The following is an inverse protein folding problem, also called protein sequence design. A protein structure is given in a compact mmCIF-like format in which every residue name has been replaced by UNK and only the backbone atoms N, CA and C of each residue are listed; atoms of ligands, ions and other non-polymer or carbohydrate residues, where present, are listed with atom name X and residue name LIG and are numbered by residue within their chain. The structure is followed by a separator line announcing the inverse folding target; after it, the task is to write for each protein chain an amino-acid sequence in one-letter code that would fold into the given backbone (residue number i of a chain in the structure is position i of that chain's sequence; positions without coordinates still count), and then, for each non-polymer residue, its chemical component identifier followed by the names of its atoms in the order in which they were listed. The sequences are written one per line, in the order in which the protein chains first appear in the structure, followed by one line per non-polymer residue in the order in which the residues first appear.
data_IF_888774141703
#
_entry.id   IF_888774141703
#
_cell.length_a   1.000
_cell.length_b   1.000
_cell.length_c   1.000
_cell.angle_alpha   90.00
_cell.angle_beta   90.00
_cell.angle_gamma   90.00
#
_symmetry.space_group_name_H-M   'P 1'
#
loop_
_entity.id
_entity.type
_entity.pdbx_description
1 polymer ?
#
# COMPACT_ATOMS: atom_id res chain seq x y z
N UNK A 1 8.70 -15.96 7.59
CA UNK A 1 8.26 -15.64 8.77
C UNK A 1 8.89 -14.50 9.44
N UNK A 2 8.24 -13.55 9.34
CA UNK A 2 8.37 -12.40 10.46
C UNK A 2 8.26 -12.99 11.96
N UNK A 3 9.04 -12.96 12.94
CA UNK A 3 8.69 -12.78 14.11
C UNK A 3 9.62 -12.04 14.94
N UNK A 4 9.52 -11.64 16.55
CA UNK A 4 10.06 -10.32 17.46
C UNK A 4 11.38 -11.33 17.51
N UNK A 5 12.36 -10.57 17.67
CA UNK A 5 13.70 -11.53 17.84
C UNK A 5 13.64 -12.05 19.78
N UNK A 6 12.65 -11.36 20.20
CA UNK A 6 12.75 -12.26 21.38
C UNK A 6 11.75 -14.04 21.08
N UNK A 7 11.45 -13.78 20.70
CA UNK A 7 10.51 -15.15 20.12
C UNK A 7 11.64 -15.93 19.66
N UNK A 8 12.46 -15.48 18.60
CA UNK A 8 13.37 -16.70 17.85
C UNK A 8 14.48 -16.65 18.82
N UNK A 9 14.93 -15.72 19.74
CA UNK A 9 16.02 -16.43 20.55
C UNK A 9 15.42 -17.51 21.66
N UNK A 10 13.52 -17.39 22.37
CA UNK A 10 13.13 -18.39 23.27
C UNK A 10 13.42 -19.48 22.44
N UNK A 11 13.66 -19.48 21.17
CA UNK A 11 13.11 -21.14 19.98
C UNK A 11 14.89 -21.14 20.13
N UNK A 12 15.74 -20.58 20.86
CA UNK A 12 17.22 -20.94 20.27
C UNK A 12 17.45 -20.83 19.00
N UNK A 13 16.61 -20.09 18.02
CA UNK A 13 17.10 -19.79 16.89
C UNK A 13 17.76 -18.36 16.70
N UNK A 14 18.36 -18.45 16.00
CA UNK A 14 19.63 -17.35 15.46
C UNK A 14 18.69 -16.45 14.31
N UNK A 15 18.61 -15.17 14.30
CA UNK A 15 17.71 -14.57 13.11
C UNK A 15 18.48 -14.16 12.08
N UNK A 16 18.74 -14.61 10.90
CA UNK A 16 19.04 -14.65 10.00
C UNK A 16 19.55 -13.15 9.61
N UNK A 17 18.46 -12.47 9.45
CA UNK A 17 18.83 -10.87 9.03
C UNK A 17 16.99 -10.37 10.01
N UNK A 18 17.19 -8.70 9.76
CA UNK A 18 16.05 -8.19 10.52
C UNK A 18 15.27 -7.03 9.71
N UNK A 19 14.25 -7.35 9.76
CA UNK A 19 13.64 -6.07 9.12
C UNK A 19 13.96 -5.09 10.16
N UNK A 20 14.57 -3.93 9.85
CA UNK A 20 14.77 -2.84 11.02
C UNK A 20 13.89 -1.82 9.96
N UNK A 21 13.41 -1.16 9.14
CA UNK A 21 12.91 -0.11 8.75
C UNK A 21 11.79 -0.71 7.80
N UNK A 22 10.56 0.20 7.90
CA UNK A 22 9.26 0.18 6.32
C UNK A 22 8.77 1.79 6.81
N UNK A 23 8.06 2.01 5.48
CA UNK A 23 7.76 3.24 4.99
C UNK A 23 6.33 2.95 4.41
N UNK A 24 5.65 3.41 4.10
CA UNK A 24 4.33 3.42 3.48
C UNK A 24 3.80 4.80 2.90
N UNK A 25 3.27 5.18 2.03
CA UNK A 25 2.90 6.43 1.40
C UNK A 25 1.86 6.36 0.22
N UNK A 26 1.26 7.10 -0.15
CA UNK A 26 0.39 7.26 -1.41
C UNK A 26 0.57 8.13 -2.27
N UNK A 27 1.07 7.96 -3.78
CA UNK A 27 1.53 8.34 -4.88
C UNK A 27 0.41 9.93 -5.02
N UNK A 28 -0.99 9.68 -4.45
CA UNK A 28 -2.20 9.98 -4.89
C UNK A 28 -2.41 10.93 -6.01
N UNK A 29 -1.66 10.43 -7.23
CA UNK A 29 -1.68 11.12 -8.48
C UNK A 29 -2.24 10.65 -9.65
N UNK A 30 -2.42 9.02 -10.06
CA UNK A 30 -3.34 8.52 -10.55
C UNK A 30 -3.84 6.63 -10.43
N UNK A 31 -4.72 6.01 -10.71
CA UNK A 31 -5.16 4.81 -10.24
C UNK A 31 -3.87 3.83 -10.95
N UNK A 32 -2.98 4.20 -12.01
CA UNK A 32 -2.20 3.41 -12.53
C UNK A 32 -0.91 3.85 -12.73
N UNK A 33 -0.66 4.99 -13.13
CA UNK A 33 0.56 5.98 -13.58
C UNK A 33 0.88 6.19 -12.18
N UNK A 34 2.64 6.30 -12.09
CA UNK A 34 3.00 7.20 -11.33
C UNK A 34 3.43 8.51 -11.39
N UNK A 35 3.25 9.50 -10.44
CA UNK A 35 3.73 10.61 -10.58
C UNK A 35 5.10 11.03 -11.28
N UNK A 36 5.19 11.93 -12.37
CA UNK A 36 6.85 12.23 -12.85
C UNK A 36 7.76 12.46 -11.96
N UNK A 37 7.78 13.06 -10.78
CA UNK A 37 8.66 13.12 -9.43
C UNK A 37 8.35 11.97 -8.66
N UNK A 38 8.08 11.12 -8.91
CA UNK A 38 8.15 9.89 -7.58
C UNK A 38 7.41 9.92 -6.31
N UNK A 39 6.66 10.51 -5.97
CA UNK A 39 6.35 11.50 -4.81
C UNK A 39 6.31 10.53 -3.59
N UNK A 40 4.82 9.36 -3.50
CA UNK A 40 4.92 8.46 -3.18
C UNK A 40 6.15 7.29 -3.01
N UNK A 41 6.50 7.04 -3.48
CA UNK A 41 8.11 6.36 -3.79
C UNK A 41 9.17 6.90 -2.73
N UNK A 42 9.59 8.62 -3.33
CA UNK A 42 10.60 9.13 -2.32
C UNK A 42 10.03 9.29 -0.75
N UNK A 43 8.84 9.19 -0.17
CA UNK A 43 8.10 9.61 0.75
C UNK A 43 7.97 8.22 1.66
N UNK A 44 7.84 7.17 1.05
CA UNK A 44 7.83 5.69 1.38
C UNK A 44 9.54 5.16 1.73
N UNK A 45 10.55 5.48 0.49
CA UNK A 45 11.30 5.62 0.96
C UNK A 45 12.05 6.43 1.93
N UNK A 46 11.97 7.23 2.25
CA UNK A 46 12.54 8.12 3.37
C UNK A 46 12.10 7.71 4.70
N UNK A 47 10.88 7.35 4.78
CA UNK A 47 10.27 6.76 6.09
C UNK A 47 11.05 5.53 6.16
N UNK A 48 11.34 4.46 5.50
CA UNK A 48 11.91 3.33 5.62
C UNK A 48 13.43 3.46 6.37
N UNK A 49 14.04 4.94 5.91
CA UNK A 49 15.16 4.68 6.56
C UNK A 49 15.00 5.65 7.91
N UNK A 50 13.97 6.82 8.31
CA UNK A 50 13.91 7.21 9.43
C UNK A 50 13.43 6.45 10.55
N UNK A 51 12.63 5.15 9.90
CA UNK A 51 12.14 4.12 10.82
C UNK A 51 13.44 3.27 11.11
N UNK A 52 13.97 2.95 10.20
CA UNK A 52 15.22 2.71 10.44
C UNK A 52 16.30 3.42 11.00
N UNK A 53 16.51 4.35 11.87
CA UNK A 53 17.43 5.29 12.10
C UNK A 53 18.85 5.07 11.22
N UNK A 54 18.41 5.53 9.65
CA UNK A 54 19.85 5.72 8.82
C UNK A 54 19.47 6.69 8.00
N UNK A 55 20.52 6.70 7.36
CA UNK A 55 20.98 8.16 5.99
C UNK A 55 20.65 6.82 4.89
N UNK A 56 20.56 7.78 3.89
CA UNK A 56 20.75 6.90 2.23
C UNK A 56 21.92 6.62 2.34
N UNK A 57 23.37 7.26 2.69
CA UNK A 57 24.34 6.59 2.46
C UNK A 57 24.66 5.47 3.14
N UNK A 58 24.04 4.93 3.89
CA UNK A 58 24.09 3.38 4.57
C UNK A 58 23.83 2.47 4.39
N UNK A 59 22.63 2.78 3.06
CA UNK A 59 21.92 1.45 2.08
C UNK A 59 22.94 1.20 1.10
N UNK A 60 23.35 -0.18 1.01
CA UNK A 60 24.27 -0.41 -0.32
C UNK A 60 23.91 -1.00 -1.21
N UNK A 61 22.71 -1.73 -0.95
CA UNK A 61 21.37 -2.04 -2.48
C UNK A 61 19.82 -2.01 -2.34
N UNK A 62 19.69 -1.57 -3.26
CA UNK A 62 18.27 -0.76 -3.70
C UNK A 62 17.57 -2.29 -4.75
N UNK A 63 16.79 -3.09 -4.47
CA UNK A 63 15.70 -3.95 -4.80
C UNK A 63 14.98 -3.35 -5.68
N UNK A 64 15.02 -2.32 -6.80
CA UNK A 64 13.96 -1.74 -7.30
C UNK A 64 12.69 -2.36 -7.38
N UNK A 65 11.45 -1.76 -7.32
CA UNK A 65 9.96 -2.32 -8.12
C UNK A 65 10.24 -2.15 -9.41
N UNK A 66 10.68 -1.64 -10.04
CA UNK A 66 11.20 -1.75 -11.56
C UNK A 66 10.44 -3.15 -12.72
N UNK A 67 9.32 -2.34 -12.72
CA UNK A 67 8.46 -2.82 -13.78
C UNK A 67 8.90 -3.00 -15.26
N UNK A 68 10.09 -2.11 -15.73
CA UNK A 68 10.19 -1.91 -17.06
C UNK A 68 9.20 -1.20 -17.82
N UNK A 69 8.26 -0.38 -17.22
CA UNK A 69 7.21 0.40 -17.68
C UNK A 69 7.84 1.73 -17.91
N UNK A 70 7.84 2.68 -19.11
CA UNK A 70 8.79 4.06 -19.44
C UNK A 70 8.26 4.91 -17.91
N UNK A 71 7.06 4.53 -17.77
CA UNK A 71 6.35 5.39 -16.61
C UNK A 71 7.20 5.33 -14.76
N UNK A 72 6.99 3.66 -14.84
CA UNK A 72 7.96 3.55 -13.57
C UNK A 72 9.49 3.56 -13.54
N UNK A 73 9.78 3.58 -14.61
CA UNK A 73 11.42 3.59 -14.28
C UNK A 73 11.35 4.91 -14.57
N UNK A 74 11.06 5.91 -15.41
CA UNK A 74 11.19 7.37 -14.98
C UNK A 74 10.86 7.98 -13.56
N UNK A 75 9.75 7.32 -13.11
CA UNK A 75 9.22 8.10 -11.78
C UNK A 75 10.43 7.41 -10.27
N UNK A 76 10.60 5.90 -10.80
CA UNK A 76 11.37 6.01 -9.80
C UNK A 76 12.89 5.85 -9.80
N UNK A 77 13.46 6.32 -11.09
CA UNK A 77 14.93 6.50 -11.43
C UNK A 77 14.65 7.92 -10.30
N UNK A 78 13.64 9.07 -10.90
CA UNK A 78 13.71 10.57 -10.02
C UNK A 78 13.51 10.07 -8.31
N UNK A 79 12.70 9.58 -8.29
CA UNK A 79 12.55 9.09 -6.86
C UNK A 79 14.35 9.10 -5.80
N UNK A 80 14.61 7.68 -6.82
CA UNK A 80 15.77 7.15 -6.32
C UNK A 80 17.37 8.43 -6.38
N UNK A 81 16.72 9.47 -7.37
CA UNK A 81 17.70 10.58 -7.09
C UNK A 81 17.93 11.32 -6.25
N UNK A 82 16.42 11.38 -5.79
CA UNK A 82 15.86 12.56 -4.67
C UNK A 82 16.25 11.92 -3.31
N UNK A 83 16.65 10.53 -2.95
CA UNK A 83 16.94 9.96 -1.72
C UNK A 83 18.59 9.87 -2.08
N UNK A 84 19.54 9.33 -2.92
CA UNK A 84 20.59 9.31 -3.15
C UNK A 84 21.29 10.33 -3.66
N UNK A 85 21.16 11.10 -4.25
CA UNK A 85 21.65 12.21 -4.84
C UNK A 85 22.80 11.61 -5.76
N UNK A 86 24.01 12.03 -5.87
CA UNK A 86 25.02 11.55 -7.07
C UNK A 86 25.52 10.04 -5.80
N UNK A 87 25.68 9.83 -4.94
CA UNK A 87 25.86 8.58 -4.31
C UNK A 87 24.89 7.48 -4.29
N UNK A 88 25.07 7.22 -5.71
CA UNK A 88 23.71 6.32 -5.63
C UNK A 88 24.16 4.57 -5.21
N UNK A 89 23.23 3.90 -4.34
CA UNK A 89 23.77 2.35 -3.97
C UNK A 89 24.02 1.51 -5.63
N UNK A 90 23.93 0.20 -5.41
CA UNK A 90 23.83 -0.82 -6.22
C UNK A 90 22.17 -0.88 -6.29
N UNK A 91 21.98 -0.52 -7.63
CA UNK A 91 20.08 -0.89 -7.74
C UNK A 91 19.85 -2.10 -9.23
N UNK A 92 19.33 -2.86 -8.94
CA UNK A 92 18.14 -3.70 -9.45
C UNK A 92 16.74 -4.17 -9.66
N UNK A 93 16.19 -4.44 -10.56
CA UNK A 93 14.90 -5.49 -10.72
C UNK A 93 15.19 -6.80 -10.82
N UNK A 94 14.16 -7.50 -10.09
CA UNK A 94 14.60 -8.72 -9.87
C UNK A 94 13.68 -9.57 -11.07
N UNK A 95 12.43 -9.03 -10.80
CA UNK A 95 11.22 -9.12 -12.14
C UNK A 95 11.59 -9.76 -13.03
N UNK A 96 12.72 -9.97 -13.96
CA UNK A 96 13.43 -9.83 -14.96
C UNK A 96 13.49 -11.31 -14.58
N UNK A 97 13.51 -11.70 -13.52
CA UNK A 97 13.96 -13.63 -13.32
C UNK A 97 12.54 -14.31 -13.06
N UNK A 98 11.84 -13.11 -12.21
CA UNK A 98 10.93 -13.37 -11.29
C UNK A 98 9.36 -13.40 -11.90
N UNK A 99 9.60 -12.77 -13.14
CA UNK A 99 8.30 -12.04 -13.78
C UNK A 99 7.72 -11.09 -12.47
N UNK A 100 6.92 -10.59 -13.13
CA UNK A 100 5.81 -9.54 -11.74
C UNK A 100 4.83 -10.34 -11.48
N UNK A 101 4.88 -10.62 -10.18
CA UNK A 101 4.03 -11.89 -9.33
C UNK A 101 2.76 -10.93 -8.76
N UNK A 102 2.66 -9.98 -9.15
CA UNK A 102 1.44 -9.32 -8.32
C UNK A 102 1.46 -8.79 -6.53
N UNK A 103 0.91 -9.15 -5.85
CA UNK A 103 0.29 -9.54 -4.81
C UNK A 103 1.62 -9.89 -4.13
N UNK A 104 2.77 -10.69 -4.96
CA UNK A 104 3.00 -11.68 -4.15
C UNK A 104 4.81 -10.82 -4.15
N UNK A 105 4.63 -9.59 -4.91
CA UNK A 105 6.30 -9.37 -5.95
C UNK A 105 7.16 -8.66 -4.55
N UNK A 106 6.55 -7.86 -3.23
CA UNK A 106 7.56 -7.58 -2.62
C UNK A 106 7.75 -8.49 -1.21
N UNK A 107 7.20 -9.79 -1.32
CA UNK A 107 7.24 -10.91 -0.81
C UNK A 107 8.64 -12.04 -1.21
N UNK A 108 8.78 -11.77 -2.85
CA UNK A 108 9.51 -12.27 -3.07
C UNK A 108 10.58 -11.47 -2.99
N UNK A 109 10.52 -10.33 -3.68
CA UNK A 109 11.84 -9.67 -3.38
C UNK A 109 12.30 -9.29 -2.18
N UNK A 110 11.78 -9.43 -1.22
CA UNK A 110 11.91 -9.53 0.02
C UNK A 110 13.24 -10.46 0.31
N UNK A 111 12.24 -11.89 0.01
CA UNK A 111 13.09 -12.90 0.16
C UNK A 111 14.62 -12.53 -0.81
N UNK A 112 14.74 -12.50 -1.99
CA UNK A 112 15.70 -12.29 -2.59
C UNK A 112 16.37 -11.33 -2.09
N UNK A 113 16.21 -10.23 -1.24
CA UNK A 113 17.42 -9.32 -0.93
C UNK A 113 17.44 -10.01 0.57
N UNK A 114 16.81 -10.61 0.93
CA UNK A 114 17.43 -11.67 2.63
C UNK A 114 18.68 -12.33 2.13
N UNK A 115 18.58 -13.40 1.08
CA UNK A 115 19.55 -13.76 0.09
C UNK A 115 21.25 -12.79 -0.03
N UNK A 116 20.49 -11.99 -0.86
CA UNK A 116 21.65 -10.93 -1.10
C UNK A 116 22.61 -10.60 0.12
N UNK A 117 21.90 -10.28 1.37
CA UNK A 117 22.51 -10.34 2.43
C UNK A 117 23.40 -11.01 2.69
N UNK A 118 22.83 -12.24 3.00
CA UNK A 118 23.32 -13.58 2.93
C UNK A 118 24.97 -14.18 2.59
N UNK A 119 24.42 -14.21 1.19
CA UNK A 119 25.53 -14.63 0.41
C UNK A 119 26.14 -13.80 -0.27
N UNK A 120 26.04 -12.34 0.26
CA UNK A 120 27.16 -11.44 -0.27
C UNK A 120 26.98 -11.14 -1.80
N UNK A 121 25.92 -11.00 -2.32
CA UNK A 121 25.94 -10.56 -3.84
C UNK A 121 24.75 -9.85 -4.13
N UNK A 122 24.86 -9.14 -5.45
CA UNK A 122 23.88 -8.18 -5.74
C UNK A 122 23.33 -8.52 -6.87
N UNK A 123 21.85 -9.37 -6.41
CA UNK A 123 21.23 -9.76 -8.25
C UNK A 123 21.45 -8.34 -9.54
N UNK A 124 21.40 -9.05 -10.35
CA UNK A 124 21.75 -8.65 -11.97
C UNK A 124 20.30 -8.03 -12.41
N UNK A 125 20.64 -6.97 -12.89
CA UNK A 125 19.14 -6.25 -13.88
C UNK A 125 19.23 -7.15 -15.37
N UNK A 126 18.43 -8.12 -15.39
CA UNK A 126 18.56 -9.00 -16.80
C UNK A 126 18.05 -8.07 -17.99
N UNK A 127 17.90 -7.77 -18.89
CA UNK A 127 17.68 -7.59 -20.46
C UNK A 127 17.85 -6.02 -20.38
N UNK A 128 18.36 -5.40 -19.51
CA UNK A 128 18.63 -3.87 -19.84
C UNK A 128 19.78 -3.93 -20.79
N UNK A 129 19.43 -2.90 -21.79
CA UNK A 129 20.28 -2.62 -23.09
C UNK A 129 20.29 -1.05 -23.40
N UNK A 130 19.29 -0.23 -23.21
CA UNK A 130 19.25 0.98 -23.69
C UNK A 130 19.42 2.10 -22.59
N UNK A 131 20.29 2.74 -21.94
CA UNK A 131 20.05 4.30 -21.21
C UNK A 131 19.20 4.77 -21.28
N UNK A 132 18.10 4.89 -20.46
CA UNK A 132 17.07 6.07 -20.67
C UNK A 132 17.34 7.91 -20.02
N UNK A 133 17.21 8.79 -20.72
CA UNK A 133 17.47 9.60 -20.21
C UNK A 133 16.87 10.50 -18.90
N UNK A 134 17.78 10.84 -18.03
CA UNK A 134 18.24 11.06 -16.77
C UNK A 134 17.77 9.93 -15.74
N UNK A 135 17.62 8.21 -16.44
CA UNK A 135 17.41 7.23 -15.62
C UNK A 135 18.43 6.71 -15.06
N UNK A 136 18.02 5.83 -13.80
CA UNK A 136 19.70 5.19 -13.17
C UNK A 136 19.98 4.19 -13.88
N UNK A 137 21.50 3.87 -13.49
CA UNK A 137 22.21 2.79 -14.08
C UNK A 137 21.71 1.43 -13.69
N UNK A 138 20.80 0.48 -14.00
CA UNK A 138 21.15 -0.29 -12.92
C UNK A 138 22.47 -1.15 -13.02
N UNK A 139 22.64 -2.13 -11.58
CA UNK A 139 23.89 -2.41 -11.98
C UNK A 139 23.87 -4.10 -12.41
N UNK A 140 24.56 -4.81 -13.18
CA UNK A 140 24.51 -6.08 -14.23
C UNK A 140 24.56 -7.56 -13.08
N UNK A 141 25.04 -6.87 -11.85
CA UNK A 141 24.96 -7.94 -11.16
C UNK A 141 26.90 -7.88 -10.51
N UNK A 142 26.67 -8.11 -8.75
CA UNK A 142 28.12 -8.29 -8.24
C UNK A 142 28.11 -9.08 -7.21
N UNK A 143 29.33 -9.81 -7.20
CA UNK A 143 29.30 -11.09 -6.12
C UNK A 143 30.06 -10.77 -5.34
N UNK A 144 30.66 -11.16 -4.13
CA UNK A 144 31.94 -11.18 -2.75
C UNK A 144 31.78 -9.40 -2.44
N UNK A 145 30.00 -8.70 -2.18
CA UNK A 145 30.15 -7.41 -1.79
C UNK A 145 29.88 -7.56 -0.08
N UNK A 146 30.16 -6.79 0.40
CA UNK A 146 29.85 -6.24 1.80
C UNK A 146 28.33 -5.50 1.46
N UNK A 147 27.05 -6.33 2.49
CA UNK A 147 25.97 -5.60 2.17
C UNK A 147 25.74 -5.60 4.15
N UNK A 148 25.34 -4.51 4.01
CA UNK A 148 25.06 -4.57 5.31
C UNK A 148 23.34 -4.35 5.69
N UNK A 149 22.89 -3.43 4.67
CA UNK A 149 22.12 -2.76 4.65
C UNK A 149 20.90 -3.38 3.45
N UNK A 150 19.93 -3.61 2.83
CA UNK A 150 19.01 -3.36 1.84
C UNK A 150 17.96 -2.66 1.86
N UNK A 151 17.18 -1.94 1.03
CA UNK A 151 15.90 -1.39 0.69
C UNK A 151 15.51 -2.15 -0.22
N UNK A 152 14.58 -2.33 0.00
CA UNK A 152 13.40 -3.23 -0.87
C UNK A 152 12.08 -2.54 -1.43
N UNK A 153 11.88 -1.98 -2.70
CA UNK A 153 10.92 -1.12 -3.25
C UNK A 153 9.64 -1.54 -3.57
N UNK A 154 8.21 -1.92 -3.32
CA UNK A 154 7.25 -2.03 -3.89
C UNK A 154 6.11 -0.90 -3.93
N UNK A 155 5.88 -0.33 -5.25
CA UNK A 155 5.19 0.16 -5.66
C UNK A 155 3.74 -0.19 -6.16
N UNK A 156 2.61 0.20 -5.79
CA UNK A 156 1.20 -0.54 -6.55
C UNK A 156 0.80 0.65 -7.11
N UNK A 157 -0.61 -0.08 -7.91
CA UNK A 157 -1.57 0.61 -8.75
C UNK A 157 -2.06 1.24 -7.26
N UNK A 158 -2.80 2.53 -7.94
CA UNK A 158 -3.48 3.60 -7.15
C UNK A 158 -2.00 4.72 -6.42
N UNK A 159 -1.20 4.12 -6.59
CA UNK A 159 -0.09 5.13 -5.57
C UNK A 159 0.05 4.45 -4.02
N UNK A 160 0.21 3.09 -3.87
CA UNK A 160 0.21 2.75 -2.81
C UNK A 160 1.53 1.92 -2.86
N UNK A 161 2.58 3.05 -1.98
CA UNK A 161 4.30 2.96 -2.04
C UNK A 161 4.53 2.18 -0.46
N UNK A 162 5.23 1.13 -1.17
CA UNK A 162 6.00 0.90 0.32
C UNK A 162 7.21 0.01 -0.04
N UNK A 163 8.51 0.58 1.02
CA UNK A 163 9.80 0.46 1.44
C UNK A 163 9.75 -0.27 2.49
N UNK A 164 10.82 -1.18 2.47
CA UNK A 164 11.22 -1.72 3.62
C UNK A 164 12.72 -2.13 3.28
N UNK A 165 13.25 -1.80 5.15
CA UNK A 165 14.96 -1.74 5.13
C UNK A 165 15.38 -3.07 5.47
N UNK A 166 16.25 -3.85 5.23
CA UNK A 166 16.19 -5.36 5.44
C UNK A 166 18.26 -5.08 6.23
N UNK A 167 18.58 -5.56 7.12
CA UNK A 167 19.78 -5.48 7.76
C UNK A 167 19.94 -6.79 8.39
N UNK A 168 21.73 -6.92 8.26
CA UNK A 168 22.25 -8.15 8.68
C UNK A 168 22.11 -7.82 10.26
N UNK A 169 22.55 -6.80 11.01
CA UNK A 169 22.33 -6.50 12.05
C UNK A 169 21.31 -5.77 12.31
N UNK A 170 20.97 -5.81 13.62
CA UNK A 170 19.77 -5.28 14.50
C UNK A 170 20.21 -3.78 14.80
N UNK A 171 18.93 -3.07 14.20
CA UNK A 171 18.84 -1.43 14.19
C UNK A 171 17.81 -0.95 14.70
N UNK A 172 17.68 -0.01 15.15
CA UNK A 172 16.08 0.65 15.36
C UNK A 172 16.01 0.38 16.93
N UNK A 173 14.65 1.12 17.25
CA UNK A 173 13.55 0.82 18.20
C UNK A 173 14.26 -0.58 19.14
N UNK A 174 14.16 -0.69 20.47
CA UNK A 174 14.15 -2.27 20.74
C UNK A 174 12.73 -2.44 21.28
N UNK A 175 12.17 -3.30 21.34
CA UNK A 175 10.58 -3.51 21.98
C UNK A 175 10.44 -2.55 22.80
N UNK A 176 11.37 -2.64 23.40
CA UNK A 176 11.41 -2.02 24.91
C UNK A 176 11.11 -0.68 24.72
N UNK A 177 12.06 -0.12 23.94
CA UNK A 177 11.96 1.24 23.49
C UNK A 177 10.38 1.54 22.76
N UNK A 178 10.13 0.54 22.39
CA UNK A 178 8.79 0.92 21.24
C UNK A 178 7.92 0.80 22.67
N UNK A 179 7.64 -0.22 23.00
CA UNK A 179 6.68 -0.91 24.31
C UNK A 179 7.14 0.86 25.23
N UNK A 180 8.47 1.31 25.84
CA UNK A 180 7.98 2.61 26.58
C UNK A 180 7.52 3.86 26.22
N UNK A 181 7.16 3.46 25.23
CA UNK A 181 6.47 5.05 24.31
C UNK A 181 5.24 3.96 23.69
N UNK A 182 5.00 3.08 24.15
CA UNK A 182 3.26 3.01 23.69
C UNK A 182 2.47 3.44 24.89
N UNK A 183 1.55 4.00 24.70
CA UNK A 183 0.44 4.86 25.30
C UNK A 183 -0.63 4.35 25.37
N UNK A 184 -0.42 2.67 25.19
CA UNK A 184 -1.86 2.42 25.07
C UNK A 184 -2.88 2.08 26.21
N UNK A 185 -2.39 2.96 27.34
CA UNK A 185 -3.17 2.78 28.49
C UNK A 185 -4.35 4.29 28.27
N UNK A 186 -5.02 4.24 27.70
CA UNK A 186 -6.54 4.53 28.05
C UNK A 186 -6.54 5.79 26.99
N UNK A 187 -6.35 5.73 25.70
CA UNK A 187 -6.33 6.46 24.65
C UNK A 187 -8.10 6.58 24.55
N UNK A 188 -8.10 7.81 24.68
CA UNK A 188 -9.74 8.25 24.21
C UNK A 188 -10.21 8.86 23.16
N UNK A 189 -10.33 7.75 22.00
CA UNK A 189 -10.62 8.06 20.67
C UNK A 189 -12.10 9.08 20.57
N UNK A 190 -11.95 10.11 19.64
CA UNK A 190 -12.96 10.56 19.25
C UNK A 190 -13.10 10.27 17.82
N UNK A 191 -15.29 9.86 17.77
CA UNK A 191 -15.07 9.88 16.25
C UNK A 191 -15.59 11.26 15.98
N UNK A 192 -14.89 11.86 15.18
CA UNK A 192 -15.48 13.31 14.50
C UNK A 192 -16.52 13.70 14.13
N UNK A 193 -16.50 12.40 13.33
CA UNK A 193 -17.86 12.42 12.03
C UNK A 193 -17.82 10.79 11.33
N UNK A 194 -18.68 10.13 11.27
CA UNK A 194 -19.37 9.48 10.21
C UNK A 194 -20.41 9.53 9.10
N UNK A 195 -20.22 8.79 8.10
CA UNK A 195 -21.10 8.84 7.56
C UNK A 195 -21.37 7.32 7.03
N UNK A 196 -22.49 6.92 6.47
CA UNK A 196 -23.23 5.41 6.12
C UNK A 196 -23.70 5.60 5.15
N UNK A 197 -23.20 4.61 3.95
CA UNK A 197 -24.05 4.65 2.84
C UNK A 197 -24.55 3.08 2.17
N UNK A 198 -25.71 3.48 2.47
CA UNK A 198 -26.26 1.49 2.21
C UNK A 198 -27.21 1.32 1.33
N UNK A 199 -27.71 2.39 0.25
CA UNK A 199 -28.70 2.54 -0.06
C UNK A 199 -27.74 2.94 -1.89
N UNK A 200 -28.46 2.07 -2.91
CA UNK A 200 -28.08 2.39 -4.30
C UNK A 200 -28.35 3.72 -5.08
N UNK A 201 -29.47 4.42 -4.02
CA UNK A 201 -30.14 5.71 -4.62
C UNK A 201 -29.12 6.81 -4.12
N UNK A 202 -28.62 6.60 -3.01
CA UNK A 202 -27.84 7.46 -2.13
C UNK A 202 -26.78 8.01 -3.15
N UNK A 203 -26.19 6.67 -4.15
CA UNK A 203 -24.92 7.31 -5.21
C UNK A 203 -25.00 7.72 -6.10
N UNK A 204 -26.43 8.70 -6.45
CA UNK A 204 -26.74 9.45 -7.00
C UNK A 204 -25.78 11.08 -6.89
N UNK A 205 -25.51 10.72 -5.38
CA UNK A 205 -24.93 11.98 -4.51
C UNK A 205 -23.68 12.43 -5.06
N UNK A 206 -23.18 11.46 -5.67
CA UNK A 206 -21.28 11.22 -5.99
C UNK A 206 -20.96 12.16 -6.77
N UNK A 207 -21.88 13.13 -7.81
CA UNK A 207 -21.83 14.24 -9.13
C UNK A 207 -21.09 15.88 -8.13
N UNK A 208 -21.69 15.36 -6.33
CA UNK A 208 -21.19 16.24 -5.60
C UNK A 208 -19.58 17.10 -5.74
N UNK A 209 -18.96 15.31 -5.87
CA UNK A 209 -17.67 15.57 -5.60
C UNK A 209 -16.55 15.27 -7.13
N UNK A 210 -17.16 14.26 -7.54
CA UNK A 210 -16.85 14.00 -9.54
C UNK A 210 -17.54 14.35 -10.23
N UNK A 211 -16.71 14.58 -11.68
CA UNK A 211 -17.48 14.72 -12.96
C UNK A 211 -18.30 13.92 -13.49
N UNK A 212 -19.39 14.03 -14.32
CA UNK A 212 -20.04 12.61 -14.90
C UNK A 212 -19.68 11.70 -15.68
N UNK A 213 -18.25 12.62 -16.01
CA UNK A 213 -17.78 10.97 -16.70
C UNK A 213 -16.91 10.26 -16.19
N UNK A 214 -16.19 10.75 -15.45
CA UNK A 214 -15.78 10.40 -13.96
C UNK A 214 -16.68 9.20 -13.35
N UNK A 215 -17.61 9.46 -12.76
CA UNK A 215 -18.50 8.84 -11.96
C UNK A 215 -19.62 7.43 -13.06
N UNK A 216 -19.47 7.91 -14.27
CA UNK A 216 -19.76 6.11 -14.95
C UNK A 216 -18.76 5.50 -15.53
N UNK A 217 -17.73 5.58 -15.36
CA UNK A 217 -16.24 4.89 -15.04
C UNK A 217 -16.41 3.96 -13.82
N UNK A 218 -17.16 3.93 -12.73
CA UNK A 218 -16.87 3.80 -11.52
C UNK A 218 -17.75 2.89 -11.22
N UNK A 219 -17.05 1.64 -10.66
CA UNK A 219 -17.79 0.45 -9.77
C UNK A 219 -18.99 1.11 -8.15
N UNK A 220 -19.86 0.08 -7.98
CA UNK A 220 -20.95 0.62 -7.13
C UNK A 220 -19.91 1.09 -5.77
N UNK A 221 -18.99 0.39 -6.05
CA UNK A 221 -18.03 0.01 -4.39
C UNK A 221 -17.42 1.19 -4.10
N UNK A 222 -16.66 1.79 -5.65
CA UNK A 222 -15.65 2.83 -5.53
C UNK A 222 -16.37 4.34 -5.23
N UNK A 223 -17.35 4.33 -5.59
CA UNK A 223 -18.54 5.62 -5.86
C UNK A 223 -19.23 5.48 -4.33
N UNK A 224 -19.49 4.29 -3.77
CA UNK A 224 -19.87 4.42 -1.99
C UNK A 224 -18.92 4.67 -1.34
N UNK A 225 -17.55 4.01 -1.59
CA UNK A 225 -16.37 4.40 -0.23
C UNK A 225 -16.28 5.69 -0.75
N UNK A 226 -15.84 6.21 -1.69
CA UNK A 226 -15.43 7.88 -1.83
C UNK A 226 -16.44 8.74 -1.55
N UNK A 227 -17.95 8.72 -1.71
CA UNK A 227 -19.08 9.68 -1.20
C UNK A 227 -18.94 9.27 0.17
N UNK A 228 -19.01 8.18 1.14
CA UNK A 228 -19.06 8.13 2.25
C UNK A 228 -17.57 8.78 3.13
N UNK A 229 -16.60 8.97 2.11
CA UNK A 229 -15.38 8.87 2.97
C UNK A 229 -15.37 10.89 2.72
N UNK A 230 -15.85 10.94 1.73
CA UNK A 230 -15.61 12.47 1.51
C UNK A 230 -16.53 13.51 2.10
N UNK A 231 -17.95 12.96 2.29
CA UNK A 231 -18.43 13.25 2.97
C UNK A 231 -18.11 13.44 4.92
N UNK A 232 -17.87 12.03 5.37
CA UNK A 232 -17.00 11.90 6.82
C UNK A 232 -16.25 13.33 6.64
N UNK A 233 -15.05 13.31 5.65
CA UNK A 233 -13.88 14.66 5.99
C UNK A 233 -14.86 16.05 5.54
N UNK A 234 -15.80 16.27 4.70
CA UNK A 234 -16.22 17.45 4.96
C UNK A 234 -17.24 17.96 6.26
N UNK A 235 -18.02 16.83 6.71
CA UNK A 235 -18.27 17.01 8.38
C UNK A 235 -17.48 17.27 9.31
N UNK A 236 -16.02 16.53 9.14
CA UNK A 236 -14.94 16.81 10.05
C UNK A 236 -14.39 17.95 10.38
N UNK A 237 -14.46 18.78 8.85
CA UNK A 237 -13.98 20.05 8.36
C UNK A 237 -12.28 19.85 7.89
N UNK A 238 -12.33 18.28 7.54
CA UNK A 238 -11.21 18.06 6.75
C UNK A 238 -10.75 18.31 5.24
N UNK A 239 -9.95 18.43 4.37
CA UNK A 239 -9.56 18.35 3.33
C UNK A 239 -8.85 17.37 2.79
N UNK A 240 -7.73 17.27 3.72
CA UNK A 240 -6.82 16.07 2.87
C UNK A 240 -6.88 15.63 4.78
N UNK A 241 -6.76 14.33 5.24
CA UNK A 241 -6.71 13.60 6.21
C UNK A 241 -4.89 13.38 6.47
N UNK A 242 -4.27 12.97 7.28
CA UNK A 242 -3.23 12.52 7.48
C UNK A 242 -2.80 10.86 7.12
N UNK A 243 -3.57 10.26 7.33
CA UNK A 243 -3.67 8.87 6.72
C UNK A 243 -4.95 8.32 6.55
N UNK A 244 -5.16 7.31 5.54
CA UNK A 244 -6.55 6.78 4.77
C UNK A 244 -6.17 5.24 5.39
N UNK A 245 -7.38 4.87 6.29
CA UNK A 245 -7.30 3.12 6.40
C UNK A 245 -8.20 2.67 6.13
N UNK A 246 -8.92 1.47 5.37
CA UNK A 246 -9.79 1.18 4.89
C UNK A 246 -9.91 -0.17 5.29
N UNK A 247 -11.11 -1.36 5.27
CA UNK A 247 -11.14 -2.60 5.71
C UNK A 247 -12.51 -2.82 4.57
N UNK A 248 -12.15 -4.15 3.87
CA UNK A 248 -12.87 -4.84 2.99
C UNK A 248 -13.60 -6.68 3.54
N UNK A 249 -14.31 -6.72 3.34
CA UNK A 249 -14.25 -7.89 3.74
C UNK A 249 -14.22 -8.87 2.27
N UNK A 250 -15.19 -8.72 1.19
CA UNK A 250 -14.43 -8.82 -0.11
C UNK A 250 -13.77 -8.73 -0.73
N UNK A 251 -14.17 -6.99 -1.23
CA UNK A 251 -13.54 -6.47 -1.96
C UNK A 251 -14.49 -6.31 -3.25
N UNK A 252 -13.25 -5.63 -4.24
CA UNK A 252 -14.54 -4.72 -5.48
C UNK A 252 -15.18 -6.03 -6.40
N UNK A 253 -16.61 -6.68 -5.63
CA UNK A 253 -16.29 -8.22 -6.57
C UNK A 253 -17.38 -7.82 -7.43
N UNK A 254 -18.18 -6.62 -8.55
CA UNK A 254 -18.75 -6.19 -9.56
C UNK A 254 -17.74 -6.32 -10.53
N UNK A 255 -16.65 -5.45 -10.19
CA UNK A 255 -15.53 -5.40 -10.98
C UNK A 255 -14.77 -6.79 -11.34
N UNK A 256 -14.71 -7.47 -10.46
CA UNK A 256 -14.05 -9.44 -10.35
C UNK A 256 -15.32 -10.31 -11.17
N UNK A 257 -16.48 -9.90 -11.04
CA UNK A 257 -17.39 -10.71 -11.79
C UNK A 257 -17.50 -10.44 -13.21
N UNK A 258 -17.33 -8.86 -13.41
CA UNK A 258 -16.99 -8.82 -14.41
C UNK A 258 -15.60 -9.41 -15.36
N UNK A 259 -14.73 -9.34 -14.63
CA UNK A 259 -13.53 -9.30 -15.13
C UNK A 259 -13.30 -10.87 -15.43
N UNK A 260 -14.22 -12.19 -14.59
CA UNK A 260 -14.12 -13.42 -14.91
C UNK A 260 -15.32 -13.65 -16.19
N UNK A 261 -15.78 -13.14 -15.95
CA UNK A 261 -17.47 -13.37 -17.01
C UNK A 261 -16.28 -13.23 -18.34
N UNK A 262 -15.87 -12.16 -18.66
CA UNK A 262 -15.46 -11.23 -20.26
C UNK A 262 -14.52 -12.57 -20.16
N UNK A 263 -13.33 -12.94 -19.39
CA UNK A 263 -12.43 -13.78 -19.58
C UNK A 263 -12.52 -15.65 -20.17
N UNK A 264 -13.86 -15.56 -19.41
CA UNK A 264 -14.75 -16.91 -19.89
C UNK A 264 -15.50 -16.98 -21.38
N UNK A 265 -15.76 -15.74 -21.26
CA UNK A 265 -17.06 -15.86 -22.80
C UNK A 265 -16.42 -15.09 -23.68
N UNK A 266 -15.42 -13.97 -24.19
CA UNK A 266 -14.80 -13.77 -24.68
C UNK A 266 -13.21 -13.78 -25.17
N UNK A 267 -13.02 -14.48 -23.76
CA UNK A 267 -11.09 -14.47 -24.04
C UNK A 267 -10.28 -13.46 -23.38
N UNK A 268 -9.40 -13.33 -23.22
CA UNK A 268 -8.17 -12.93 -22.64
C UNK A 268 -8.20 -10.90 -23.37
N UNK A 269 -8.25 -11.54 -24.67
CA UNK A 269 -7.90 -10.51 -25.73
C UNK A 269 -8.85 -9.16 -25.83
N UNK A 270 -10.39 -9.69 -25.40
CA UNK A 270 -11.27 -8.86 -25.16
C UNK A 270 -11.47 -8.05 -23.23
N UNK A 271 -10.36 -8.24 -22.59
CA UNK A 271 -10.38 -7.99 -21.10
C UNK A 271 -10.37 -6.54 -21.31
N UNK A 272 -11.27 -5.80 -20.74
CA UNK A 272 -11.11 -3.98 -20.33
C UNK A 272 -9.87 -3.92 -19.05
N UNK A 273 -8.67 -3.39 -19.11
CA UNK A 273 -7.75 -2.78 -18.48
C UNK A 273 -8.63 -2.23 -16.95
N UNK A 274 -9.41 -1.56 -16.93
CA UNK A 274 -10.45 -0.80 -16.24
C UNK A 274 -11.27 -1.86 -14.86
N UNK A 275 -11.35 -3.05 -15.59
CA UNK A 275 -11.92 -4.21 -14.63
C UNK A 275 -11.34 -4.64 -13.48
N UNK A 276 -9.94 -5.16 -13.99
CA UNK A 276 -8.23 -5.41 -13.52
C UNK A 276 -8.07 -4.30 -12.59
N UNK A 277 -8.29 -2.93 -12.99
CA UNK A 277 -7.69 -2.05 -12.05
C UNK A 277 -8.44 -1.73 -11.14
N UNK A 278 -9.61 -1.62 -10.93
CA UNK A 278 -10.64 -1.85 -10.17
C UNK A 278 -11.23 -2.73 -9.38
N UNK A 279 -10.46 -4.27 -9.60
CA UNK A 279 -10.66 -5.20 -8.74
C UNK A 279 -9.57 -5.47 -7.75
N UNK A 280 -8.26 -4.74 -7.07
CA UNK A 280 -7.82 -4.92 -6.19
C UNK A 280 -8.52 -3.94 -5.21
N UNK A 281 -8.06 -4.87 -3.93
CA UNK A 281 -8.33 -3.81 -2.80
C UNK A 281 -8.24 -2.62 -2.55
N UNK A 282 -6.67 -2.17 -2.65
CA UNK A 282 -6.37 -0.95 -2.18
C UNK A 282 -6.58 0.11 -3.01
N UNK A 283 -7.26 0.08 -3.99
CA UNK A 283 -8.53 0.76 -4.91
C UNK A 283 -8.98 1.07 -4.41
N UNK A 284 -9.79 1.24 -3.28
CA UNK A 284 -10.49 1.45 -2.48
C UNK A 284 -9.96 2.74 -2.14
N UNK A 285 -9.01 2.27 -0.92
CA UNK A 285 -8.08 3.85 -0.49
C UNK A 285 -7.49 4.56 -1.17
N UNK A 286 -6.96 3.92 -2.37
CA UNK A 286 -5.97 4.96 -3.78
C UNK A 286 -6.84 5.78 -4.07
N UNK A 287 -8.48 5.53 -4.24
CA UNK A 287 -9.54 6.85 -5.18
C UNK A 287 -9.55 7.95 -4.39
N UNK A 288 -9.50 7.64 -3.06
CA UNK A 288 -9.88 8.49 -1.97
C UNK A 288 -8.52 9.01 -1.96
N UNK A 289 -7.19 8.88 -1.24
CA UNK A 289 -6.40 9.30 -1.39
C UNK A 289 -6.14 10.13 -3.12
N UNK A 290 -6.33 9.98 -3.74
CA UNK A 290 -6.38 10.78 -5.32
C UNK A 290 -6.88 11.93 -5.37
N UNK A 291 -8.53 11.76 -4.17
CA UNK A 291 -9.53 12.59 -4.49
C UNK A 291 -8.99 14.10 -3.68
N UNK A 292 -8.34 13.36 -2.21
CA UNK A 292 -7.88 14.35 -1.07
C UNK A 292 -6.45 14.77 -1.42
N UNK A 293 -5.50 14.21 -1.95
CA UNK A 293 -4.53 14.42 -2.14
C UNK A 293 -3.49 14.34 -0.93
N UNK A 294 -4.11 12.78 -0.48
CA UNK A 294 -3.18 12.42 0.65
C UNK A 294 -2.25 11.81 0.32
N UNK A 295 -1.38 12.05 0.79
CA UNK A 295 -0.15 11.41 0.69
C UNK A 295 0.60 10.48 1.88
N UNK A 296 -0.04 10.88 2.51
CA UNK A 296 0.25 9.61 4.21
C UNK A 296 -0.04 8.50 4.01
N UNK A 297 -0.03 8.19 5.06
CA UNK A 297 0.10 6.09 5.43
C UNK A 297 -1.34 6.05 4.60
N UNK A 298 -1.05 5.05 4.14
CA UNK A 298 -2.18 4.45 3.22
C UNK A 298 -2.86 2.64 3.21
N UNK A 299 -3.60 2.06 4.18
CA UNK A 299 -3.54 0.82 4.01
C UNK A 299 -4.88 0.62 3.78
N UNK A 300 -5.11 -1.17 2.91
CA UNK A 300 -6.76 -1.29 2.85
C UNK A 300 -6.60 -3.18 3.68
N UNK A 301 -7.49 -3.29 4.46
CA UNK A 301 -7.65 -4.27 5.32
C UNK A 301 -8.36 -4.97 4.88
N UNK A 302 -8.05 -6.75 4.54
CA UNK A 302 -8.48 -7.75 4.15
C UNK A 302 -8.69 -8.95 4.62
N UNK A 303 -9.22 -8.67 5.91
CA UNK A 303 -9.49 -9.81 6.83
C UNK A 303 -10.75 -10.04 7.36
N UNK A 304 -11.93 -10.18 6.33
CA UNK A 304 -12.89 -10.59 6.16
C UNK A 304 -13.65 -9.45 7.15
N UNK A 305 -15.01 -10.16 8.32
CA UNK A 305 -15.41 -9.55 9.16
C UNK A 305 -14.34 -8.54 10.48
N UNK A 306 -13.08 -8.99 10.05
CA UNK A 306 -11.73 -8.28 11.42
C UNK A 306 -11.24 -6.94 10.76
N UNK A 307 -11.45 -6.95 9.17
CA UNK A 307 -10.48 -6.07 8.55
C UNK A 307 -11.18 -4.59 9.59
N UNK A 308 -12.03 -4.13 9.55
CA UNK A 308 -12.57 -2.80 10.43
C UNK A 308 -11.59 -2.88 11.88
N UNK A 309 -12.44 -3.84 12.58
CA UNK A 309 -11.43 -3.50 13.81
C UNK A 309 -9.81 -3.82 13.10
N UNK A 310 -8.88 -3.88 12.77
CA UNK A 310 -7.41 -3.96 12.69
C UNK A 310 -7.29 -2.52 11.98
N UNK A 311 -8.46 -1.88 11.23
CA UNK A 311 -7.90 -0.75 10.60
C UNK A 311 -8.43 0.63 11.64
N UNK A 312 -9.07 0.14 12.85
CA UNK A 312 -9.40 1.04 13.62
C UNK A 312 -8.33 1.31 14.62
N UNK A 313 -7.44 0.09 15.08
CA UNK A 313 -6.71 -0.21 15.86
C UNK A 313 -5.04 0.51 15.05
N UNK A 314 -5.45 0.12 13.73
CA UNK A 314 -4.01 0.52 12.99
C UNK A 314 -3.86 2.36 13.23
N UNK A 315 -5.27 2.58 12.83
CA UNK A 315 -5.53 4.21 13.14
C UNK A 315 -5.24 4.75 14.36
N UNK A 316 -5.57 4.09 15.82
CA UNK A 316 -5.05 4.25 17.43
C UNK A 316 -3.75 4.31 17.74
N UNK A 317 -2.97 3.34 16.49
CA UNK A 317 -1.65 3.51 16.34
C UNK A 317 -1.33 4.39 15.94
N UNK A 318 -1.54 4.75 14.82
CA UNK A 318 -0.62 6.05 14.46
C UNK A 318 -0.56 6.92 15.23
N UNK A 319 -2.20 7.46 15.92
CA UNK A 319 -2.68 8.67 16.63
C UNK A 319 -2.02 8.76 17.63
N UNK A 320 -1.56 7.58 18.59
CA UNK A 320 -1.11 7.45 19.69
C UNK A 320 0.45 7.41 19.82
N UNK A 321 1.07 7.52 18.67
CA UNK A 321 2.38 7.66 18.31
C UNK A 321 3.21 8.99 17.72
N UNK A 322 1.74 9.88 17.41
CA UNK A 322 1.55 11.39 16.74
C UNK A 322 2.18 11.50 15.26
N UNK A 323 1.97 10.05 15.00
CA UNK A 323 2.04 10.03 13.03
C UNK A 323 1.51 10.39 12.64
N UNK A 324 -0.19 10.76 12.93
CA UNK A 324 -0.93 11.59 12.61
C UNK A 324 -1.70 12.01 13.48
N UNK A 325 -2.37 13.27 13.18
CA UNK A 325 -3.32 14.00 13.85
C UNK A 325 -4.88 13.68 13.86
N UNK A 326 -5.55 13.17 12.52
CA UNK A 326 -6.46 13.23 12.19
C UNK A 326 -6.26 11.68 10.83
N UNK A 327 -6.91 10.52 11.06
CA UNK A 327 -7.19 8.95 10.29
C UNK A 327 -8.40 9.56 9.98
N UNK A 328 -9.04 8.98 8.65
CA UNK A 328 -10.17 8.62 7.83
C UNK A 328 -10.00 7.19 7.81
N UNK A 329 -10.55 6.28 8.52
CA UNK A 329 -10.79 5.07 8.62
C UNK A 329 -12.50 4.35 8.02
N UNK A 330 -11.92 3.56 7.05
CA UNK A 330 -13.28 3.43 5.90
C UNK A 330 -13.77 1.62 6.07
N UNK A 331 -14.59 1.60 5.99
CA UNK A 331 -15.30 -0.19 5.87
C UNK A 331 -16.01 -0.19 4.15
N UNK A 332 -15.64 -0.88 3.63
CA UNK A 332 -16.65 -0.87 2.44
C UNK A 332 -16.49 -2.02 1.61
N UNK A 333 -18.59 -2.58 1.57
CA UNK A 333 -18.54 -4.04 1.02
C UNK A 333 -19.39 -3.64 -0.45
N UNK A 334 -19.42 -4.54 -1.32
CA UNK A 334 -20.46 -4.23 -2.09
C UNK A 334 -20.61 -5.78 -2.38
N UNK A 335 -22.07 -6.24 -2.64
CA UNK A 335 -22.37 -7.63 -3.41
C UNK A 335 -22.79 -7.46 -5.12
N UNK A 336 -22.15 -9.08 -5.51
CA UNK A 336 -22.58 -8.99 -6.85
C UNK A 336 -23.36 -10.13 -7.41
N UNK A 337 -24.24 -10.63 -8.37
CA UNK A 337 -24.98 -11.25 -8.73
C UNK A 337 -24.55 -12.60 -8.48
N UNK A 338 -23.47 -13.11 -9.33
CA UNK A 338 -22.74 -14.89 -9.11
C UNK A 338 -22.45 -15.19 -7.34
N UNK A 339 -21.99 -13.66 -6.73
CA UNK A 339 -21.74 -14.27 -5.39
C UNK A 339 -22.80 -14.41 -4.39
N UNK A 340 -23.86 -13.55 -4.58
CA UNK A 340 -25.15 -14.02 -3.65
C UNK A 340 -25.35 -15.02 -4.16
N UNK A 341 -25.81 -15.48 -5.43
CA UNK A 341 -25.97 -17.02 -5.52
C UNK A 341 -25.42 -18.05 -4.63
N UNK A 342 -24.00 -17.61 -4.96
CA UNK A 342 -22.98 -19.03 -4.27
C UNK A 342 -23.46 -18.75 -2.61
N UNK A 343 -23.41 -17.94 -1.59
CA UNK A 343 -23.86 -17.84 -0.47
C UNK A 343 -25.67 -18.61 -0.24
N UNK A 344 -26.14 -17.87 -1.36
CA UNK A 344 -27.98 -18.84 -1.22
C UNK A 344 -27.03 -20.18 -1.45
N UNK A 345 -26.70 -20.59 -1.93
CA UNK A 345 -26.53 -22.40 -2.50
C UNK A 345 -25.38 -22.78 -0.64
N UNK A 346 -25.22 -22.28 0.04
CA UNK A 346 -24.25 -22.25 0.84
C UNK A 346 -25.10 -22.21 2.33
N UNK A 347 -26.46 -21.67 1.89
CA UNK A 347 -26.88 -21.01 3.38
C UNK A 347 -27.13 -20.05 3.59
N UNK A 348 -26.51 -19.37 3.58
CA UNK A 348 -26.13 -17.90 4.21
C UNK A 348 -26.81 -16.86 2.88
N UNK A 349 -27.17 -15.80 4.22
CA UNK A 349 -27.81 -14.73 4.00
C UNK A 349 -27.03 -13.65 2.45
N UNK A 350 -27.82 -13.38 1.70
CA UNK A 350 -27.27 -12.61 0.47
C UNK A 350 -26.53 -11.20 1.02
N UNK A 351 -26.01 -10.46 0.83
CA UNK A 351 -25.11 -9.14 0.87
C UNK A 351 -26.16 -8.56 0.28
N UNK A 352 -25.95 -7.16 1.62
CA UNK A 352 -26.85 -6.02 1.02
C UNK A 352 -25.88 -5.65 -0.48
N UNK A 353 -26.63 -4.55 -1.46
CA UNK A 353 -25.82 -4.36 -2.52
C UNK A 353 -25.03 -3.51 -2.47
N UNK A 354 -24.68 -2.77 -1.51
CA UNK A 354 -24.03 -1.82 -0.68
C UNK A 354 -23.89 -1.62 0.36
N UNK A 355 -22.61 -1.63 0.79
CA UNK A 355 -21.90 -1.35 2.45
C UNK A 355 -21.03 -0.64 2.91
N UNK A 356 -21.52 1.21 3.02
CA UNK A 356 -20.10 1.75 3.04
C UNK A 356 -20.14 2.29 4.47
N UNK A 357 -19.29 2.65 5.13
CA UNK A 357 -19.30 3.35 6.39
C UNK A 357 -17.39 3.88 6.22
N UNK A 358 -18.07 5.23 6.79
CA UNK A 358 -16.26 6.23 6.45
C UNK A 358 -16.66 7.28 8.05
N UNK A 359 -15.25 7.23 8.54
CA UNK A 359 -15.15 8.14 9.62
C UNK A 359 -13.63 8.93 9.69
N UNK A 360 -14.37 9.59 10.29
CA UNK A 360 -12.25 10.44 10.94
C UNK A 360 -12.36 10.12 12.37
N UNK A 361 -11.36 9.68 12.72
CA UNK A 361 -10.91 9.36 13.64
C UNK A 361 -9.78 10.65 14.41
N UNK A 362 -9.52 11.20 15.65
CA UNK A 362 -8.87 11.77 16.28
C UNK A 362 -8.55 11.94 18.14
N UNK A 363 -7.10 11.80 18.49
CA UNK A 363 -7.77 11.75 20.05
C UNK A 363 -8.36 12.97 20.02
N UNK A 364 -8.86 12.47 21.52
CA UNK A 364 -9.70 13.56 22.05
C UNK A 364 -8.28 14.59 23.05
N UNK A 365 -8.90 15.89 22.78
CA UNK A 365 -8.12 17.03 23.50
C UNK A 365 -8.41 17.32 24.65
N UNK A 366 -7.50 17.38 25.67
CA UNK A 366 -7.78 16.97 27.57
C UNK A 366 -8.65 18.71 27.84
#
# INVERSE_FOLDING_TARGET
VLEPEEQAKARKVEPHVYLTGYGNACDAFHQTASSENGEGAYLAMMEALQTAHLKPSDIQYVNAHGTGTPNNDQSESVSLHRVFGDKMPWVSSTKSFTGHTTSASGSIETVISILALQHHFVPGNLGWKNQMENGITPTLGESNVQLENVLCNSFGFGGNDTSLVISAKPKGDTIEDLLSRSVFENLDLEIVSKVEIDSADQLADIKKYVKPLEARRMGKLMKSSLLSSLEALQQAGIVCPDAIITGTTYGCLENSERLLEVMKTEGEGMLKPTYFMQSTHNTISSNIAIKTHCHGYNVTYTQGNKSLPWAILDAEMLLANGKAKNVLVGWHDESAPFFNRLLEQSREQPMPSIRSTAMVLKLKEE
#
